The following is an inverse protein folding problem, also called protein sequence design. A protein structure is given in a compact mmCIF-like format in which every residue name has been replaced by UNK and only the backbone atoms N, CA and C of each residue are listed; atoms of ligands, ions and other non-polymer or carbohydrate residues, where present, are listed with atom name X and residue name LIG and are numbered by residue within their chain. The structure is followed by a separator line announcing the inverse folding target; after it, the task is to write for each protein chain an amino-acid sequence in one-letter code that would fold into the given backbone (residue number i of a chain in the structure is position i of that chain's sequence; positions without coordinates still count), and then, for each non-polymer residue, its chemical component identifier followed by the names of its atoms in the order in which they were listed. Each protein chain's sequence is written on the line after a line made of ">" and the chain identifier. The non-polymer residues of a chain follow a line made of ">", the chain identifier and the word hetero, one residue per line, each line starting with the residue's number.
data_IF_424595391317
#
_entry.id   IF_424595391317
#
_cell.length_a   1.000
_cell.length_b   1.000
_cell.length_c   1.000
_cell.angle_alpha   90.00
_cell.angle_beta   90.00
_cell.angle_gamma   90.00
#
_symmetry.space_group_name_H-M   'P 1'
#
loop_
_entity.id
_entity.type
_entity.pdbx_description
1 polymer ?
#
# COMPACT_ATOMS: atom_id res chain seq x y z
N UNK A 1 -20.98 20.09 -38.59
CA UNK A 1 -20.48 20.14 -37.32
C UNK A 1 -20.87 19.63 -36.25
N UNK A 2 -20.44 18.82 -35.56
CA UNK A 2 -20.74 18.33 -34.41
C UNK A 2 -20.70 18.85 -32.58
N UNK A 3 -21.82 19.39 -32.13
CA UNK A 3 -22.00 19.70 -31.30
C UNK A 3 -21.16 18.97 -30.07
N UNK A 4 -19.62 19.48 -29.12
CA UNK A 4 -19.45 18.49 -28.07
C UNK A 4 -20.52 18.25 -27.25
N UNK A 5 -20.58 17.29 -27.41
CA UNK A 5 -21.62 16.40 -25.82
C UNK A 5 -21.38 17.16 -25.07
N UNK A 6 -22.57 17.86 -24.17
CA UNK A 6 -22.65 17.89 -22.75
C UNK A 6 -22.69 16.48 -21.46
N UNK A 7 -21.51 16.05 -21.66
CA UNK A 7 -21.02 15.23 -20.32
C UNK A 7 -21.29 15.76 -19.23
N UNK A 8 -21.22 17.41 -19.42
CA UNK A 8 -20.88 17.99 -18.26
C UNK A 8 -22.73 18.42 -17.59
N UNK A 9 -23.25 18.53 -17.69
CA UNK A 9 -24.62 18.81 -17.46
C UNK A 9 -25.56 17.85 -16.92
N UNK A 10 -25.13 16.19 -16.82
CA UNK A 10 -26.16 15.49 -16.15
C UNK A 10 -26.44 15.84 -14.80
N UNK A 11 -27.36 15.95 -13.66
CA UNK A 11 -27.23 16.39 -12.38
C UNK A 11 -26.61 14.96 -11.49
N UNK A 12 -25.44 15.18 -10.97
CA UNK A 12 -24.94 14.56 -10.12
C UNK A 12 -25.60 13.72 -9.21
N UNK A 13 -26.86 13.40 -9.21
CA UNK A 13 -27.44 13.06 -8.09
C UNK A 13 -28.05 11.55 -8.49
N UNK A 14 -28.43 11.37 -9.97
CA UNK A 14 -28.73 9.66 -10.43
C UNK A 14 -27.12 8.89 -10.30
N UNK A 15 -25.79 9.45 -10.70
CA UNK A 15 -25.02 9.03 -10.83
C UNK A 15 -24.25 8.30 -9.53
N UNK A 16 -24.69 9.38 -7.93
CA UNK A 16 -23.34 9.02 -6.90
C UNK A 16 -24.21 7.46 -6.34
N UNK A 17 -25.11 6.68 -6.87
CA UNK A 17 -25.41 5.40 -6.01
C UNK A 17 -24.91 4.43 -6.81
N UNK A 18 -24.58 4.69 -8.24
CA UNK A 18 -23.64 3.65 -8.99
C UNK A 18 -22.35 4.08 -9.04
N UNK A 19 -21.75 5.08 -8.50
CA UNK A 19 -20.54 5.46 -8.07
C UNK A 19 -20.05 5.13 -6.93
N UNK A 20 -21.04 5.22 -6.24
CA UNK A 20 -20.56 4.58 -4.55
C UNK A 20 -20.41 3.53 -4.68
N UNK A 21 -21.41 2.35 -5.00
CA UNK A 21 -20.73 1.08 -5.52
C UNK A 21 -19.72 0.53 -6.09
N UNK A 22 -19.77 1.27 -7.38
CA UNK A 22 -18.38 0.98 -7.96
C UNK A 22 -17.10 1.18 -6.56
N UNK A 23 -17.43 2.34 -5.82
CA UNK A 23 -16.33 2.96 -5.02
C UNK A 23 -15.96 1.98 -3.75
N UNK A 24 -17.16 1.36 -3.42
CA UNK A 24 -17.55 0.30 -2.38
C UNK A 24 -16.54 -0.63 -2.80
N UNK A 25 -17.23 -1.44 -3.55
CA UNK A 25 -16.31 -2.16 -4.49
C UNK A 25 -15.39 -2.41 -4.55
N UNK A 26 -14.50 -1.43 -4.75
CA UNK A 26 -13.24 -1.16 -5.00
C UNK A 26 -12.46 -1.00 -3.82
N UNK A 27 -12.90 -0.17 -3.02
CA UNK A 27 -12.08 -0.05 -1.39
C UNK A 27 -12.60 -1.88 -0.55
N UNK A 28 -13.47 -2.47 -1.11
CA UNK A 28 -13.35 -3.72 -0.19
C UNK A 28 -12.09 -4.65 -1.10
N UNK A 29 -12.29 -4.69 -2.15
CA UNK A 29 -11.62 -5.15 -2.84
C UNK A 29 -9.79 -4.99 -2.30
N UNK A 30 -9.72 -3.45 -2.56
CA UNK A 30 -8.32 -3.05 -2.14
C UNK A 30 -8.23 -3.78 -0.25
N UNK A 31 -9.00 -3.35 0.46
CA UNK A 31 -8.62 -4.26 1.66
C UNK A 31 -8.82 -5.79 1.55
N UNK A 32 -9.26 -6.69 0.86
CA UNK A 32 -8.72 -7.86 1.19
C UNK A 32 -7.87 -8.31 0.04
N UNK A 33 -7.94 -8.00 -1.06
CA UNK A 33 -6.09 -7.88 -1.15
C UNK A 33 -5.21 -7.83 -0.50
N UNK A 34 -4.99 -6.61 0.33
CA UNK A 34 -3.93 -6.07 0.98
C UNK A 34 -4.10 -7.03 2.10
N UNK A 35 -5.01 -7.22 2.76
CA UNK A 35 -5.04 -8.33 3.87
C UNK A 35 -4.57 -9.71 3.86
N UNK A 36 -4.94 -9.88 2.17
CA UNK A 36 -4.48 -11.60 1.72
C UNK A 36 -2.52 -11.56 1.73
N UNK A 37 -2.28 -10.29 0.65
CA UNK A 37 -1.00 -10.27 0.91
C UNK A 37 0.17 -9.84 1.97
N UNK A 38 -0.87 -9.47 3.19
CA UNK A 38 0.23 -9.02 4.29
C UNK A 38 -0.14 -10.63 5.38
N UNK A 39 -1.03 -11.55 4.95
CA UNK A 39 -1.10 -13.17 5.06
C UNK A 39 -0.12 -13.66 4.96
N UNK A 40 -0.17 -13.92 3.58
CA UNK A 40 0.96 -14.63 2.77
C UNK A 40 2.46 -13.85 3.06
N UNK A 41 3.02 -12.78 3.09
CA UNK A 41 4.32 -12.18 3.47
C UNK A 41 4.55 -12.91 5.12
N UNK A 42 3.08 -12.63 5.75
CA UNK A 42 3.78 -12.93 7.39
C UNK A 42 3.74 -14.89 7.33
N UNK A 43 3.20 -15.66 6.52
CA UNK A 43 3.32 -16.84 6.48
C UNK A 43 4.34 -17.35 6.13
N UNK A 44 4.65 -16.41 4.71
CA UNK A 44 6.68 -16.60 4.10
C UNK A 44 7.71 -16.02 5.31
N UNK A 45 7.41 -15.37 6.07
CA UNK A 45 8.67 -14.79 7.04
C UNK A 45 8.21 -16.04 8.30
N UNK A 46 7.21 -16.46 8.72
CA UNK A 46 7.16 -17.61 9.57
C UNK A 46 8.04 -18.80 8.86
N UNK A 47 7.33 -19.23 7.85
CA UNK A 47 7.89 -20.71 7.33
C UNK A 47 9.70 -20.27 6.85
N UNK A 48 9.99 -19.22 6.72
CA UNK A 48 11.58 -19.11 5.85
C UNK A 48 12.44 -19.01 7.36
N UNK A 49 11.17 -18.50 8.78
CA UNK A 49 12.04 -18.91 9.97
C UNK A 49 12.26 -20.61 10.44
N UNK A 50 11.40 -21.85 9.65
CA UNK A 50 11.37 -22.62 10.31
C UNK A 50 12.59 -23.38 9.19
N UNK A 51 12.62 -22.56 7.99
CA UNK A 51 12.97 -23.80 6.47
C UNK A 51 14.03 -22.88 6.31
N UNK A 52 15.79 -23.13 6.52
CA UNK A 52 16.81 -22.66 5.76
C UNK A 52 17.24 -21.41 5.07
N UNK A 53 18.13 -20.88 5.16
CA UNK A 53 18.96 -19.67 4.36
C UNK A 53 18.47 -19.42 3.25
N UNK A 54 17.79 -20.20 2.56
CA UNK A 54 17.32 -20.00 1.13
C UNK A 54 15.94 -19.29 1.01
N UNK A 55 15.23 -18.98 1.90
CA UNK A 55 13.78 -18.61 2.33
C UNK A 55 13.90 -16.90 2.02
N UNK A 56 14.91 -16.31 2.30
CA UNK A 56 15.55 -15.17 1.87
C UNK A 56 14.79 -14.00 0.99
N UNK A 57 14.84 -15.02 -0.06
CA UNK A 57 14.60 -13.98 -1.26
C UNK A 57 13.15 -14.63 -1.69
N UNK A 58 12.77 -15.29 -1.11
CA UNK A 58 11.17 -15.53 -1.09
C UNK A 58 10.21 -14.34 -0.09
N UNK A 59 11.03 -14.63 1.01
CA UNK A 59 10.59 -13.16 2.02
C UNK A 59 10.61 -11.61 1.12
N UNK A 60 11.87 -11.82 0.27
CA UNK A 60 12.31 -10.28 -0.33
C UNK A 60 10.98 -10.60 -1.77
N UNK A 61 11.19 -11.42 -2.41
CA UNK A 61 10.06 -11.33 -3.41
C UNK A 61 8.32 -10.52 -2.92
N UNK A 62 7.99 -11.47 -1.76
CA UNK A 62 6.79 -11.16 -0.96
C UNK A 62 6.96 -10.14 -0.45
N UNK A 63 7.10 -8.84 0.10
CA UNK A 63 7.33 -7.82 0.62
C UNK A 63 7.77 -6.89 -0.72
N UNK A 64 8.54 -7.08 -1.45
CA UNK A 64 8.25 -6.36 -3.20
C UNK A 64 6.69 -6.54 -3.73
N UNK A 65 6.25 -7.65 -3.73
CA UNK A 65 4.90 -7.73 -4.46
C UNK A 65 3.84 -6.93 -3.51
N UNK A 66 3.73 -6.98 -2.11
CA UNK A 66 3.22 -6.29 -1.51
C UNK A 66 3.64 -5.04 -1.22
N UNK A 67 4.75 -4.40 -1.29
CA UNK A 67 4.75 -3.03 -1.53
C UNK A 67 4.47 -2.00 -2.81
N UNK A 68 4.69 -3.26 -3.41
CA UNK A 68 4.38 -2.64 -5.25
C UNK A 68 2.87 -2.22 -5.35
N UNK A 69 2.27 -3.44 -4.62
CA UNK A 69 0.33 -3.27 -4.64
C UNK A 69 0.21 -2.26 -3.65
N UNK A 70 0.88 -1.79 -2.68
CA UNK A 70 0.33 -0.74 -1.65
C UNK A 70 0.70 0.64 -1.88
N UNK A 71 1.76 0.70 -3.25
CA UNK A 71 2.50 2.03 -3.45
C UNK A 71 1.06 2.14 -4.87
N UNK A 72 0.93 1.08 -5.70
CA UNK A 72 -0.14 1.26 -7.00
C UNK A 72 -1.14 1.51 -6.42
N UNK A 73 -2.29 1.19 -5.24
CA UNK A 73 -3.28 1.07 -4.51
C UNK A 73 -3.40 2.71 -4.04
N UNK A 74 -2.31 2.82 -3.80
CA UNK A 74 -2.42 3.97 -2.65
C UNK A 74 -1.99 5.56 -3.55
N UNK A 75 -1.40 5.08 -4.62
CA UNK A 75 -1.75 6.25 -6.00
C UNK A 75 -2.80 6.23 -6.56
N UNK A 76 -3.65 5.61 -7.00
CA UNK A 76 -4.61 5.32 -7.32
C UNK A 76 -6.01 5.94 -6.44
N UNK A 77 -5.41 5.57 -4.91
CA UNK A 77 -6.75 5.94 -4.07
C UNK A 77 -6.40 7.33 -4.03
N UNK A 78 -5.35 8.10 -4.07
CA UNK A 78 -5.04 9.64 -3.69
C UNK A 78 -5.41 10.04 -5.26
N UNK A 79 -5.42 10.01 -6.00
CA UNK A 79 -5.83 10.16 -7.60
C UNK A 79 -7.81 10.57 -7.62
N UNK A 80 -8.26 9.87 -6.67
CA UNK A 80 -9.28 9.86 -6.59
C UNK A 80 -9.81 10.23 -5.24
N UNK A 81 -9.16 11.21 -4.55
CA UNK A 81 -9.56 11.90 -3.82
C UNK A 81 -9.19 11.63 -2.49
N UNK A 82 -8.87 10.31 -2.39
CA UNK A 82 -8.51 9.82 -0.62
C UNK A 82 -6.89 10.16 -0.37
N UNK A 83 -7.13 11.41 0.31
CA UNK A 83 -6.22 12.09 1.12
C UNK A 83 -4.82 11.20 1.88
N UNK A 84 -5.71 10.34 2.63
CA UNK A 84 -5.16 9.26 3.21
C UNK A 84 -4.02 8.55 2.99
N UNK A 85 -4.87 7.93 1.75
CA UNK A 85 -4.21 7.15 0.94
C UNK A 85 -2.94 7.40 -0.23
N UNK A 86 -3.36 9.12 -0.35
CA UNK A 86 -2.01 9.84 -1.17
C UNK A 86 -1.14 10.39 -0.54
N UNK A 87 -1.56 10.64 0.87
CA UNK A 87 -0.40 11.18 2.04
C UNK A 87 0.62 9.68 2.09
N UNK A 88 -0.27 8.69 2.37
CA UNK A 88 0.78 7.48 2.55
C UNK A 88 1.85 7.22 1.12
N UNK A 89 1.36 7.38 -0.40
CA UNK A 89 2.21 7.35 -1.34
C UNK A 89 3.24 8.10 -1.25
N UNK A 90 3.31 9.54 -0.69
CA UNK A 90 4.90 10.46 -1.09
C UNK A 90 5.20 9.67 0.50
N UNK A 91 4.93 9.10 1.86
CA UNK A 91 5.59 8.47 2.31
C UNK A 91 6.63 7.37 1.67
N UNK A 92 5.91 6.62 0.94
CA UNK A 92 6.09 5.71 0.69
C UNK A 92 7.69 6.04 -0.13
N UNK A 93 6.81 6.67 -1.30
CA UNK A 93 7.97 7.31 -2.27
C UNK A 93 9.61 7.82 -1.36
N UNK A 94 9.28 8.78 -0.35
CA UNK A 94 10.33 9.07 0.62
C UNK A 94 10.86 8.06 1.35
N UNK A 95 10.30 7.16 1.62
CA UNK A 95 11.02 5.88 2.15
C UNK A 95 11.74 5.25 1.39
N UNK A 96 11.53 4.59 0.42
CA UNK A 96 12.47 4.67 -0.70
C UNK A 96 13.49 5.04 -0.96
N UNK A 97 13.72 6.53 -1.12
CA UNK A 97 14.51 7.37 -1.40
C UNK A 97 15.25 7.21 -0.01
N UNK A 98 15.24 7.40 1.17
CA UNK A 98 15.81 7.11 2.45
C UNK A 98 16.48 6.12 2.68
N UNK A 99 16.09 5.20 2.52
CA UNK A 99 16.12 3.78 2.30
C UNK A 99 17.57 3.81 1.05
N UNK A 100 17.63 3.79 -0.12
CA UNK A 100 18.59 4.44 -0.99
C UNK A 100 20.22 4.85 -0.49
N UNK A 101 19.16 6.53 0.21
CA UNK A 101 20.27 7.23 0.70
C UNK A 101 21.21 6.52 1.91
N UNK A 102 20.42 6.06 3.05
CA UNK A 102 21.11 4.92 3.95
C UNK A 102 22.09 4.09 3.51
N UNK A 103 21.43 3.14 2.30
CA UNK A 103 22.53 1.91 2.35
C UNK A 103 23.08 2.55 1.26
N UNK A 104 23.23 3.41 0.72
CA UNK A 104 24.79 4.61 0.03
C UNK A 104 25.12 5.09 0.88
N UNK A 105 24.62 5.80 1.70
CA UNK A 105 25.50 6.95 1.78
C UNK A 105 26.44 6.42 3.44
N UNK A 106 25.77 5.46 4.39
CA UNK A 106 26.19 5.07 5.66
C UNK A 106 26.87 4.29 6.04
N UNK A 107 26.91 3.47 4.68
CA UNK A 107 28.10 2.43 4.56
C UNK A 107 29.49 2.61 4.05
N UNK A 108 29.52 3.61 3.67
CA UNK A 108 30.73 4.49 3.55
C UNK A 108 31.22 5.24 4.95
N UNK A 109 30.44 5.19 6.07
CA UNK A 109 30.96 6.25 6.89
C UNK A 109 30.50 5.74 8.25
N UNK A 110 29.81 4.68 8.36
CA UNK A 110 29.07 3.79 9.82
C UNK A 110 29.59 2.50 9.71
N UNK A 111 29.50 1.97 10.51
CA UNK A 111 29.62 0.35 10.67
C UNK A 111 28.20 0.49 11.36
N UNK A 112 27.42 -0.42 10.56
CA UNK A 112 25.89 -0.91 11.15
C UNK A 112 25.79 -2.10 10.92
N UNK A 113 25.80 -2.77 12.30
CA UNK A 113 25.79 -4.15 12.25
C UNK A 113 24.83 -4.80 11.36
N UNK A 114 25.05 -5.70 9.93
CA UNK A 114 23.96 -6.36 9.17
C UNK A 114 22.95 -6.60 9.90
N UNK A 115 23.01 -7.27 10.90
CA UNK A 115 21.24 -7.87 11.49
C UNK A 115 20.10 -6.49 11.69
N UNK A 116 21.24 -5.27 12.44
CA UNK A 116 20.08 -4.55 12.67
C UNK A 116 19.49 -3.52 11.26
N UNK A 117 20.45 -3.90 10.13
CA UNK A 117 19.58 -3.35 8.92
C UNK A 117 18.54 -4.10 8.33
N UNK A 118 18.81 -5.48 8.23
CA UNK A 118 17.89 -6.65 8.11
C UNK A 118 16.63 -6.38 8.67
N UNK A 119 16.59 -6.32 10.44
CA UNK A 119 15.93 -6.40 11.22
C UNK A 119 14.92 -4.95 11.23
N UNK A 120 15.44 -3.33 10.91
CA UNK A 120 14.88 -2.55 11.50
C UNK A 120 14.52 -2.30 10.04
N UNK A 121 15.49 -1.52 9.11
CA UNK A 121 14.97 -1.06 7.73
C UNK A 121 14.43 -2.14 6.57
N UNK A 122 14.89 -3.20 6.20
CA UNK A 122 14.14 -4.36 5.44
C UNK A 122 12.86 -5.21 6.13
N UNK A 123 12.32 -5.34 7.20
CA UNK A 123 11.95 -6.17 7.84
C UNK A 123 11.14 -5.47 8.36
N UNK A 124 11.21 -4.54 9.82
CA UNK A 124 10.50 -3.87 10.18
C UNK A 124 9.47 -2.69 9.97
N UNK A 125 10.62 -1.17 9.36
CA UNK A 125 9.61 -0.28 9.02
C UNK A 125 9.09 -0.54 7.65
N UNK A 126 9.38 -1.70 6.70
CA UNK A 126 7.86 -2.18 5.74
C UNK A 126 7.04 -2.98 6.07
N UNK A 127 6.65 -3.51 7.49
CA UNK A 127 5.86 -4.57 8.10
C UNK A 127 5.42 -3.07 8.63
N UNK A 128 5.71 -2.57 9.26
CA UNK A 128 4.67 -1.34 9.59
C UNK A 128 3.89 -0.19 9.18
N UNK A 129 4.65 -0.35 7.34
CA UNK A 129 3.89 0.65 6.16
C UNK A 129 2.93 -0.29 6.10
N UNK A 130 3.30 -1.65 5.96
CA UNK A 130 1.82 -2.30 5.35
C UNK A 130 0.72 -2.51 6.50
N UNK A 131 1.14 -2.67 7.56
CA UNK A 131 0.09 -2.36 8.54
C UNK A 131 -0.51 -1.49 8.80
N UNK A 132 -0.20 -0.25 8.30
CA UNK A 132 -0.93 1.09 8.75
C UNK A 132 -1.71 1.31 7.69
N UNK A 133 -1.24 0.95 5.71
CA UNK A 133 -2.07 0.89 4.62
C UNK A 133 -2.85 -0.17 4.36
N UNK A 134 -3.03 -1.35 5.74
CA UNK A 134 -3.82 -1.94 5.84
C UNK A 134 -5.00 -1.41 6.44
N UNK A 135 -4.81 -0.37 7.88
CA UNK A 135 -5.60 0.36 8.33
C UNK A 135 -6.47 1.42 7.34
N UNK A 136 -5.19 1.93 7.00
CA UNK A 136 -6.36 3.12 6.03
C UNK A 136 -7.29 2.44 4.97
N UNK A 137 -6.77 0.91 4.58
CA UNK A 137 -7.84 0.81 3.54
C UNK A 137 -9.14 -0.02 4.14
N UNK A 138 -8.65 -0.63 5.61
CA UNK A 138 -10.10 -0.90 6.73
C UNK A 138 -10.93 -0.06 6.84
N UNK A 139 -10.61 1.42 7.24
CA UNK A 139 -10.88 2.39 7.42
C UNK A 139 -11.76 3.12 6.11
N UNK A 140 -11.45 2.90 5.13
CA UNK A 140 -11.66 3.59 3.93
C UNK A 140 -13.08 2.49 3.50
N UNK A 141 -13.03 1.45 3.82
CA UNK A 141 -14.01 0.24 3.88
C UNK A 141 -14.83 0.33 4.67
N UNK A 142 -14.93 0.48 6.03
CA UNK A 142 -15.75 0.71 7.10
C UNK A 142 -17.10 2.33 6.65
N UNK A 143 -15.96 3.33 5.64
CA UNK A 143 -16.38 4.50 5.52
C UNK A 143 -17.40 4.25 4.80
N UNK A 144 -17.63 3.51 3.51
CA UNK A 144 -17.66 2.73 2.33
C UNK A 144 -19.38 2.24 2.72
N UNK A 145 -19.48 1.16 3.96
CA UNK A 145 -20.07 0.48 4.31
C UNK A 145 -21.25 1.39 5.11
N UNK A 146 -20.66 2.58 5.98
CA UNK A 146 -21.58 3.44 6.97
C UNK A 146 -22.63 4.38 6.25
N UNK A 147 -21.66 4.68 5.04
CA UNK A 147 -22.71 6.07 4.71
C UNK A 147 -22.46 7.28 5.33
N UNK A 148 -22.16 7.21 6.24
CA UNK A 148 -21.67 8.60 7.04
C UNK A 148 -21.51 9.39 6.45
N UNK A 149 -22.09 10.78 6.59
CA UNK A 149 -21.67 12.16 5.60
C UNK A 149 -20.36 12.79 6.48
#
# INVERSE_FOLDING_TARGET
>A
MASPDPILDSPLEDVRPVLRDRFYRRTAIDFWINAALCGLVTLTGLGGWLIEEDYLIVCLIAFFALGVYQLFSSMVGGALGNTRKGSYSVFAWLYVVFLFTVFRGLFGIVTIPEWLLWTVFIAGLPSIGALYFLVLCFQAWQRSKGGER
#
